data_IF_144423453841
#
_entry.id   IF_144423453841
#
_cell.length_a   1.000
_cell.length_b   1.000
_cell.length_c   1.000
_cell.angle_alpha   90.00
_cell.angle_beta   90.00
_cell.angle_gamma   90.00
#
_symmetry.space_group_name_H-M   'P 1'
#
loop_
_entity.id
_entity.type
_entity.pdbx_description
1 polymer ?
#
# COMPACT_ATOMS: atom_id res chain seq x y z
N UNK A 1 -1.52 -14.78 -8.89
CA UNK A 1 -0.74 -14.93 -7.33
C UNK A 1 -0.18 -13.37 -6.77
N UNK A 2 0.90 -12.78 -8.15
CA UNK A 2 0.96 -11.15 -7.08
C UNK A 2 1.80 -11.35 -8.90
N UNK A 3 1.86 -9.96 -9.22
CA UNK A 3 2.94 -9.05 -10.34
C UNK A 3 2.81 -8.04 -9.80
N UNK A 4 3.88 -7.32 -10.67
CA UNK A 4 4.19 -5.82 -10.58
C UNK A 4 4.86 -5.23 -11.70
N UNK A 5 4.37 -4.27 -12.33
CA UNK A 5 4.02 -3.72 -13.58
C UNK A 5 3.61 -2.47 -13.78
N UNK A 6 4.19 -1.51 -14.19
CA UNK A 6 4.80 0.00 -14.07
C UNK A 6 3.82 0.57 -13.04
N UNK A 7 4.69 0.34 -11.71
CA UNK A 7 4.09 0.40 -10.52
C UNK A 7 2.91 0.54 -9.87
N UNK A 8 2.41 -0.69 -10.53
CA UNK A 8 1.27 -1.09 -10.10
C UNK A 8 1.15 -3.00 -9.86
N UNK A 9 0.37 -3.13 -8.51
CA UNK A 9 1.05 -4.06 -7.70
C UNK A 9 -0.34 -4.55 -8.07
N UNK A 10 -0.47 -6.12 -8.67
CA UNK A 10 -1.81 -6.89 -8.39
C UNK A 10 -1.89 -8.63 -8.01
N UNK A 11 -2.34 -8.14 -6.94
CA UNK A 11 -2.27 -9.54 -6.13
C UNK A 11 -3.42 -9.97 -6.36
N UNK A 12 -3.87 -11.73 -7.22
CA UNK A 12 -5.17 -12.12 -7.78
C UNK A 12 -4.88 -13.55 -7.14
N UNK A 13 -6.13 -13.92 -6.76
CA UNK A 13 -6.72 -15.14 -5.84
C UNK A 13 -7.44 -15.73 -7.36
N UNK A 14 -7.93 -17.20 -7.49
CA UNK A 14 -8.97 -17.68 -8.01
C UNK A 14 -9.74 -16.96 -8.37
N UNK A 15 -10.95 -16.05 -7.60
CA UNK A 15 -12.09 -15.80 -7.39
C UNK A 15 -11.51 -14.07 -7.29
N UNK A 16 -10.82 -13.53 -6.69
CA UNK A 16 -10.58 -12.51 -6.47
C UNK A 16 -9.33 -11.23 -6.86
N UNK A 17 -9.14 -10.09 -6.55
CA UNK A 17 -8.65 -9.30 -7.23
C UNK A 17 -7.79 -8.02 -5.99
N UNK A 18 -6.81 -8.18 -5.81
CA UNK A 18 -6.41 -6.86 -4.81
C UNK A 18 -5.32 -5.50 -5.17
N UNK A 19 -5.76 -4.90 -5.83
CA UNK A 19 -4.80 -4.13 -6.69
C UNK A 19 -4.09 -2.94 -6.00
N UNK A 20 -3.44 -1.99 -6.31
CA UNK A 20 -2.54 -0.87 -5.80
C UNK A 20 -1.38 -0.63 -6.47
N UNK A 21 -1.57 0.53 -6.94
CA UNK A 21 -0.06 1.62 -7.48
C UNK A 21 0.48 2.00 -6.15
N UNK A 22 1.74 2.75 -6.78
CA UNK A 22 2.95 3.48 -6.53
C UNK A 22 2.54 4.72 -7.14
N UNK A 23 1.87 6.05 -6.18
CA UNK A 23 1.54 7.28 -6.89
C UNK A 23 2.85 7.71 -7.02
N UNK A 24 2.76 8.78 -8.04
CA UNK A 24 3.52 9.72 -8.35
C UNK A 24 4.18 10.71 -7.29
N UNK A 25 3.98 10.55 -5.83
CA UNK A 25 4.74 11.02 -4.71
C UNK A 25 5.18 10.13 -3.88
N UNK A 26 5.17 8.62 -4.26
CA UNK A 26 5.17 7.50 -3.39
C UNK A 26 4.34 6.94 -2.73
N UNK A 27 3.52 7.04 -2.37
CA UNK A 27 2.16 6.79 -1.28
C UNK A 27 1.57 5.76 -2.17
N UNK A 28 1.02 4.23 -1.82
CA UNK A 28 0.99 3.65 -2.12
C UNK A 28 -0.88 3.65 -1.92
N UNK A 29 -1.60 3.72 -3.50
CA UNK A 29 -2.85 4.14 -3.21
C UNK A 29 -3.51 2.55 -3.50
N UNK A 30 -4.17 2.52 -3.52
CA UNK A 30 -5.44 1.03 -3.28
C UNK A 30 -6.05 1.49 -4.29
N UNK A 31 -6.63 0.60 -5.30
CA UNK A 31 -7.37 0.68 -6.28
C UNK A 31 -8.85 0.11 -6.31
N UNK A 32 -8.43 -1.50 -5.95
CA UNK A 32 -9.45 -2.42 -5.97
C UNK A 32 -9.09 -3.65 -4.55
N UNK A 33 -9.97 -3.85 -4.14
CA UNK A 33 -10.44 -5.61 -3.74
C UNK A 33 -11.86 -5.56 -4.24
N UNK A 34 -11.79 -7.30 -4.73
CA UNK A 34 -13.39 -8.00 -4.41
C UNK A 34 -13.04 -9.12 -5.80
N UNK A 35 -14.05 -8.58 -6.73
CA UNK A 35 -14.06 -10.23 -7.61
C UNK A 35 -12.99 -9.86 -8.71
N UNK A 36 -12.42 -10.79 -9.07
CA UNK A 36 -11.02 -10.86 -10.03
C UNK A 36 -11.82 -9.99 -10.98
N UNK A 37 -10.39 -9.31 -11.24
CA UNK A 37 -10.42 -8.41 -12.95
C UNK A 37 -9.80 -9.42 -13.72
N UNK A 38 -10.13 -9.11 -14.95
CA UNK A 38 -9.47 -9.46 -15.86
C UNK A 38 -7.84 -7.93 -16.35
N UNK A 39 -6.77 -9.00 -16.24
CA UNK A 39 -6.13 -7.95 -16.79
C UNK A 39 -5.86 -6.68 -17.81
N UNK A 40 -5.78 -5.59 -17.17
CA UNK A 40 -6.24 -4.29 -17.66
C UNK A 40 -5.29 -3.43 -17.66
N UNK A 41 -5.22 -1.53 -18.16
CA UNK A 41 -4.71 -0.66 -17.42
C UNK A 41 -5.63 -0.21 -16.08
N UNK A 42 -5.22 -0.19 -15.31
CA UNK A 42 -5.86 0.81 -13.99
C UNK A 42 -6.27 2.21 -14.41
N UNK A 43 -6.34 2.94 -15.40
CA UNK A 43 -6.80 4.24 -15.58
C UNK A 43 -8.17 4.35 -15.76
N UNK A 44 -8.90 3.60 -15.54
CA UNK A 44 -10.48 3.35 -15.66
C UNK A 44 -10.94 3.55 -14.10
N UNK A 45 -9.57 2.84 -13.27
CA UNK A 45 -10.42 2.36 -11.86
C UNK A 45 -10.00 3.29 -11.02
N UNK A 46 -8.92 4.01 -11.29
CA UNK A 46 -8.33 4.89 -10.23
C UNK A 46 -9.85 6.13 -10.21
N UNK A 47 -9.40 6.78 -8.77
CA UNK A 47 -10.17 8.12 -8.79
C UNK A 47 -9.82 9.17 -9.74
N UNK A 48 -10.48 9.60 -10.22
CA UNK A 48 -10.02 11.34 -10.92
C UNK A 48 -10.35 12.24 -10.19
N UNK A 49 -9.35 13.32 -9.55
CA UNK A 49 -9.12 14.04 -8.78
C UNK A 49 -9.10 15.20 -9.76
N UNK A 50 -10.44 15.82 -9.64
CA UNK A 50 -10.46 16.86 -10.58
C UNK A 50 -10.86 18.07 -9.82
N UNK A 51 -10.97 18.31 -8.73
CA UNK A 51 -11.02 19.52 -7.76
C UNK A 51 -10.51 19.57 -6.55
N UNK A 52 -9.92 20.72 -6.32
CA UNK A 52 -9.39 21.02 -4.72
C UNK A 52 -10.46 20.52 -3.48
N UNK A 53 -9.70 20.28 -2.28
CA UNK A 53 -10.73 20.38 -1.41
C UNK A 53 -10.71 21.48 -0.22
N UNK A 54 -11.45 22.41 0.19
CA UNK A 54 -10.99 23.23 0.60
C UNK A 54 -10.71 23.50 1.83
N UNK A 55 -11.11 22.14 2.27
CA UNK A 55 -10.68 21.96 3.87
C UNK A 55 -9.65 21.10 4.12
N UNK A 56 -9.10 20.51 3.26
CA UNK A 56 -7.99 19.55 2.64
C UNK A 56 -6.86 20.55 2.90
N UNK A 57 -5.56 19.80 3.55
CA UNK A 57 -4.44 19.75 2.83
C UNK A 57 -3.89 19.32 1.63
N UNK A 58 -3.14 20.20 1.19
CA UNK A 58 -2.17 19.27 -0.31
C UNK A 58 -0.98 19.05 0.10
N UNK A 59 -0.86 18.02 0.11
CA UNK A 59 0.54 17.18 0.18
C UNK A 59 1.95 17.82 -0.42
N UNK A 60 1.46 18.36 -1.75
CA UNK A 60 2.73 18.81 -2.35
C UNK A 60 1.95 20.43 -2.82
N UNK A 61 2.58 21.42 -3.01
CA UNK A 61 2.27 22.70 -3.51
C UNK A 61 2.29 22.64 -5.40
N UNK A 62 3.12 21.79 -5.49
CA UNK A 62 3.43 21.62 -6.78
C UNK A 62 1.90 20.47 -7.59
N UNK A 63 1.47 19.98 -7.11
CA UNK A 63 -0.21 19.52 -7.15
C UNK A 63 -0.96 19.68 -6.00
N UNK A 64 -1.82 20.92 -6.36
CA UNK A 64 -3.20 21.34 -4.89
C UNK A 64 -4.28 19.70 -4.94
N UNK A 65 -4.46 19.29 -6.27
CA UNK A 65 -5.09 18.19 -6.36
C UNK A 65 -5.09 16.39 -5.12
N UNK A 66 -3.21 17.24 -5.27
CA UNK A 66 -3.20 15.76 -4.42
C UNK A 66 -3.13 15.94 -2.93
N UNK A 67 -4.21 15.32 -2.31
CA UNK A 67 -4.49 15.59 -0.88
C UNK A 67 -4.71 13.92 -0.41
N UNK A 68 -3.84 13.45 0.86
CA UNK A 68 -4.28 12.17 1.32
C UNK A 68 -5.11 12.14 2.11
N UNK A 69 -5.78 13.23 2.75
CA UNK A 69 -7.28 12.58 3.17
C UNK A 69 -8.37 11.73 2.29
N UNK A 70 -8.24 12.22 1.32
CA UNK A 70 -8.58 11.86 -0.14
C UNK A 70 -8.31 10.43 -0.88
N UNK A 71 -6.97 10.19 -0.15
CA UNK A 71 -6.52 9.39 -1.44
C UNK A 71 -6.94 7.46 -0.50
N UNK A 72 -7.43 6.60 -1.28
CA UNK A 72 -7.47 5.67 -0.52
C UNK A 72 -5.84 4.81 -0.80
N UNK A 73 -5.51 5.15 1.08
CA UNK A 73 -4.21 4.69 1.34
C UNK A 73 -3.90 3.21 1.82
N UNK A 74 -2.82 2.84 0.89
CA UNK A 74 -2.02 1.13 1.39
C UNK A 74 -2.17 1.36 3.37
N UNK A 75 -1.49 2.68 3.24
CA UNK A 75 -0.86 2.73 4.47
C UNK A 75 -1.47 4.38 5.20
N UNK A 76 -1.99 4.73 5.82
CA UNK A 76 -2.20 6.12 6.23
C UNK A 76 -1.36 6.42 7.29
N UNK A 77 -0.43 7.67 7.39
CA UNK A 77 0.45 7.94 7.99
C UNK A 77 0.01 9.38 9.20
N UNK A 78 0.56 9.66 9.96
CA UNK A 78 -0.08 11.22 10.56
C UNK A 78 1.03 12.30 10.14
N UNK A 79 0.15 13.08 10.33
CA UNK A 79 0.65 14.45 10.52
C UNK A 79 1.05 14.92 8.97
N UNK A 80 0.49 14.33 7.94
CA UNK A 80 0.69 15.26 6.30
C UNK A 80 -0.47 15.10 5.43
N UNK A 81 -1.81 15.37 6.48
CA UNK A 81 -2.96 16.40 5.57
C UNK A 81 -4.03 14.63 5.65
N UNK A 82 -3.61 13.65 6.20
CA UNK A 82 -4.67 12.54 6.21
C UNK A 82 -5.36 12.90 7.77
N UNK A 83 -6.65 13.23 7.96
CA UNK A 83 -7.09 13.35 9.06
C UNK A 83 -7.87 11.64 9.93
N UNK A 84 -8.06 10.81 8.77
CA UNK A 84 -8.59 9.75 9.19
C UNK A 84 -7.77 8.72 10.24
N UNK A 85 -8.43 7.71 10.75
CA UNK A 85 -7.39 7.10 11.59
C UNK A 85 -6.14 6.49 11.13
N UNK A 86 -5.12 6.75 11.87
CA UNK A 86 -4.12 5.86 11.45
C UNK A 86 -4.13 4.39 11.88
N UNK A 87 -3.39 3.45 11.54
CA UNK A 87 -3.43 2.18 11.86
C UNK A 87 -1.88 1.62 12.39
N UNK A 88 -1.27 3.23 12.66
CA UNK A 88 -0.44 3.25 14.00
C UNK A 88 -0.07 4.64 14.29
N UNK A 89 0.37 5.03 15.65
CA UNK A 89 0.70 6.22 16.38
C UNK A 89 1.80 5.68 16.90
N UNK A 90 2.57 5.81 16.15
CA UNK A 90 4.50 5.97 16.78
C UNK A 90 5.08 6.94 16.93
N UNK A 91 5.70 6.96 18.16
CA UNK A 91 7.14 8.39 18.65
C UNK A 91 8.20 8.18 17.83
N UNK A 92 8.50 8.86 16.63
CA UNK A 92 9.70 8.82 15.77
C UNK A 92 10.51 9.44 16.69
N UNK A 93 11.95 9.09 16.30
CA UNK A 93 13.36 9.48 16.44
C UNK A 93 13.53 11.36 16.70
N UNK A 94 13.21 11.44 16.11
CA UNK A 94 12.61 13.41 16.53
C UNK A 94 11.51 13.68 17.72
N UNK A 95 11.19 12.84 18.04
CA UNK A 95 10.59 12.85 19.39
C UNK A 95 8.80 13.42 18.94
N UNK A 96 8.46 13.57 17.42
CA UNK A 96 6.78 14.03 16.79
C UNK A 96 6.34 12.21 17.26
N UNK A 97 5.29 12.63 16.11
CA UNK A 97 4.18 11.41 15.81
C UNK A 97 3.81 11.48 14.18
N UNK A 98 4.83 12.51 13.89
CA UNK A 98 4.93 12.68 12.20
C UNK A 98 5.42 11.60 11.38
N UNK A 99 4.89 11.27 11.15
CA UNK A 99 5.49 10.24 9.56
C UNK A 99 5.05 10.13 8.40
N UNK A 100 5.86 10.03 7.27
CA UNK A 100 5.74 10.10 6.21
C UNK A 100 6.44 8.96 5.32
N UNK A 101 5.55 7.80 5.15
CA UNK A 101 6.36 6.68 4.54
C UNK A 101 5.92 6.36 3.39
N UNK A 102 6.83 6.82 2.17
CA UNK A 102 7.08 6.56 0.73
C UNK A 102 7.49 5.44 0.52
N UNK A 103 6.88 4.86 -0.97
CA UNK A 103 7.40 3.54 -1.09
C UNK A 103 9.59 3.81 -2.16
N UNK A 104 9.87 2.58 -1.16
CA UNK A 104 11.24 2.57 -1.81
C UNK A 104 11.49 1.59 -2.31
N UNK A 105 11.40 0.17 -2.40
CA UNK A 105 11.31 -0.70 -2.69
C UNK A 105 10.60 -1.65 -2.82
N UNK A 106 10.64 -3.05 -3.37
CA UNK A 106 9.47 -4.37 -3.29
C UNK A 106 10.14 -5.68 -3.47
N UNK A 107 10.05 -6.90 -2.97
CA UNK A 107 10.75 -8.01 -3.27
C UNK A 107 9.36 -8.91 -2.92
N UNK A 108 9.19 -9.60 -4.39
CA UNK A 108 7.95 -11.03 -4.45
C UNK A 108 8.78 -12.44 -4.29
N UNK A 109 8.52 -12.84 -2.89
CA UNK A 109 8.99 -13.98 -2.65
C UNK A 109 7.84 -15.28 -2.58
N UNK A 110 8.48 -16.54 -3.01
CA UNK A 110 7.74 -17.89 -2.99
C UNK A 110 7.34 -18.22 -1.46
N UNK A 111 6.41 -18.45 -1.09
CA UNK A 111 6.04 -18.90 0.24
C UNK A 111 5.31 -17.89 0.85
N UNK A 112 4.90 -18.31 2.30
CA UNK A 112 4.55 -17.57 3.36
C UNK A 112 5.66 -16.78 4.18
N UNK A 113 5.63 -15.52 4.64
CA UNK A 113 6.51 -15.36 5.91
C UNK A 113 6.16 -15.92 6.86
N UNK A 114 7.29 -16.84 7.64
CA UNK A 114 6.72 -17.57 8.60
C UNK A 114 7.18 -16.40 9.78
N UNK A 115 6.33 -16.48 10.78
CA UNK A 115 6.90 -15.78 12.44
C UNK A 115 7.90 -16.75 13.40
N UNK A 116 8.71 -16.15 13.91
CA UNK A 116 9.11 -17.11 14.64
C UNK A 116 8.38 -17.06 16.04
N UNK A 117 7.71 -16.49 16.53
CA UNK A 117 7.39 -16.10 18.46
C UNK A 117 5.79 -16.28 17.91
N UNK A 118 5.09 -16.09 16.21
CA UNK A 118 3.85 -16.05 16.03
C UNK A 118 3.04 -16.65 15.90
N UNK A 119 2.36 -16.91 16.00
CA UNK A 119 0.97 -17.97 14.96
C UNK A 119 0.84 -17.58 13.66
N UNK A 120 1.46 -17.74 12.61
CA UNK A 120 1.30 -17.49 11.40
C UNK A 120 0.22 -18.39 10.22
N UNK A 121 -0.31 -17.88 9.67
CA UNK A 121 -0.84 -18.87 8.32
C UNK A 121 0.27 -19.71 7.48
N UNK A 122 -0.23 -20.61 7.11
CA UNK A 122 1.19 -21.24 5.89
C UNK A 122 0.61 -22.49 5.42
N UNK A 123 1.62 -22.71 4.27
CA UNK A 123 1.23 -23.33 3.27
C UNK A 123 2.48 -23.88 2.28
N UNK A 124 2.41 -25.03 1.59
CA UNK A 124 3.17 -25.69 0.88
C UNK A 124 3.85 -24.81 -0.11
N UNK A 125 4.93 -24.89 -0.46
CA UNK A 125 6.44 -24.15 -1.71
C UNK A 125 5.69 -24.60 -2.80
N UNK A 126 5.09 -23.23 -3.54
CA UNK A 126 4.20 -22.76 -4.43
C UNK A 126 3.06 -22.63 -4.53
N UNK A 127 1.95 -22.69 -2.83
CA UNK A 127 0.75 -22.66 -2.82
C UNK A 127 0.39 -20.94 -2.77
N UNK A 128 1.33 -20.28 -2.42
CA UNK A 128 1.12 -18.87 -2.08
C UNK A 128 2.57 -17.90 -2.63
N UNK A 129 2.01 -17.28 -2.81
CA UNK A 129 3.23 -16.27 -2.71
C UNK A 129 3.74 -15.18 -1.63
N UNK A 130 4.79 -13.86 -0.98
CA UNK A 130 4.40 -12.98 -0.22
C UNK A 130 4.57 -11.86 -1.26
N UNK A 131 4.25 -10.58 -1.26
CA UNK A 131 4.74 -9.16 -1.71
C UNK A 131 5.60 -8.77 -0.27
N UNK A 132 6.62 -8.18 -0.12
CA UNK A 132 7.38 -7.21 1.10
C UNK A 132 7.41 -6.09 -0.03
N UNK A 133 6.54 -5.06 0.41
CA UNK A 133 7.59 -3.65 0.18
C UNK A 133 7.65 -3.34 1.47
N UNK A 134 8.79 -1.98 1.06
CA UNK A 134 9.71 -1.04 2.14
C UNK A 134 8.86 0.07 1.31
N UNK A 135 8.63 0.77 2.59
CA UNK A 135 7.90 2.35 2.55
C UNK A 135 8.84 2.70 3.78
N UNK A 136 9.79 4.27 3.07
CA UNK A 136 10.89 4.69 4.13
C UNK A 136 10.16 6.11 4.48
N UNK A 137 10.64 6.58 5.77
CA UNK A 137 10.48 7.57 6.46
C UNK A 137 11.83 8.58 5.88
N UNK A 138 11.22 9.35 5.02
CA UNK A 138 12.83 10.23 4.74
C UNK A 138 12.96 10.89 5.92
N UNK A 139 12.79 11.66 6.76
CA UNK A 139 12.88 12.63 7.79
C UNK A 139 13.68 11.57 9.26
N UNK A 140 13.29 10.47 9.53
CA UNK A 140 13.70 10.03 10.39
C UNK A 140 14.38 8.37 10.38
N UNK A 141 14.08 8.53 8.89
CA UNK A 141 15.19 7.07 8.27
C UNK A 141 14.81 5.79 8.69
N UNK A 142 13.00 5.88 8.97
CA UNK A 142 12.69 4.80 9.68
C UNK A 142 12.06 3.86 8.80
N UNK A 143 12.31 2.66 8.42
CA UNK A 143 11.23 1.65 7.58
C UNK A 143 10.65 1.41 7.93
N UNK A 144 9.25 0.76 7.15
CA UNK A 144 8.15 -0.15 7.54
C UNK A 144 7.81 -1.06 6.34
N UNK A 145 8.22 -2.31 6.61
CA UNK A 145 7.88 -3.15 5.69
C UNK A 145 6.20 -3.83 6.14
N UNK A 146 5.90 -3.35 4.68
CA UNK A 146 4.25 -4.37 4.71
C UNK A 146 4.24 -5.39 3.73
N UNK A 147 3.37 -6.91 3.90
CA UNK A 147 4.28 -7.84 4.10
C UNK A 147 2.23 -8.20 3.57
N UNK A 148 2.56 -8.84 2.31
CA UNK A 148 1.46 -9.53 1.37
C UNK A 148 1.29 -10.61 0.89
N UNK A 149 0.69 -11.87 1.58
CA UNK A 149 0.86 -12.88 0.93
C UNK A 149 -0.56 -13.91 0.65
N UNK A 150 -0.05 -13.76 -0.69
CA UNK A 150 -1.72 -14.52 -1.69
C UNK A 150 -1.40 -16.05 -1.73
N UNK A 151 -2.63 -16.86 -1.07
CA UNK A 151 -2.59 -18.24 -1.48
C UNK A 151 -3.77 -18.02 -1.85
N UNK A 152 -3.87 -18.87 -3.16
CA UNK A 152 -4.53 -18.50 -4.52
C UNK A 152 -5.95 -19.30 -4.57
N UNK A 153 -5.63 -20.64 -4.29
CA UNK A 153 -6.53 -21.73 -3.78
C UNK A 153 -7.87 -21.50 -2.91
N UNK A 154 -7.25 -20.55 -2.05
CA UNK A 154 -8.56 -20.34 -0.76
C UNK A 154 -9.01 -18.57 -0.78
N UNK A 155 -8.62 -18.05 -1.65
CA UNK A 155 -8.96 -16.37 -2.10
C UNK A 155 -8.75 -15.75 -0.82
N UNK A 156 -7.42 -15.89 -0.20
CA UNK A 156 -6.71 -15.59 0.91
C UNK A 156 -5.74 -14.78 0.33
#
# INVERSE_FOLDING_TARGET
MIDCQDQVFRLTTRDTSYWFQVTKFGHLEHIHYGPRLEHQSVEGLILKRTAMIGSSVSYDSSDPHYCLDNLCLEWSGIGRGDYRHAPLEAKMPDATFTCDFVYQDHRIVPGFLSMDMLPSAYGEEGECQTLEITLLDGSNQVELLLYYTVFEKTNV
#
